data_IF_339224235099
#
_entry.id   IF_339224235099
#
_cell.length_a   1.000
_cell.length_b   1.000
_cell.length_c   1.000
_cell.angle_alpha   90.00
_cell.angle_beta   90.00
_cell.angle_gamma   90.00
#
_symmetry.space_group_name_H-M   'P 1'
#
loop_
_entity.id
_entity.type
_entity.pdbx_description
1 polymer ?
#
# COMPACT_ATOMS: atom_id res chain seq x y z
N UNK A 1 21.56 6.53 -21.85
CA UNK A 1 21.48 5.15 -21.93
C UNK A 1 20.58 5.44 -20.70
N UNK A 2 18.83 5.03 -20.87
CA UNK A 2 18.21 5.48 -19.55
C UNK A 2 18.03 4.23 -18.88
N UNK A 3 18.60 4.28 -17.53
CA UNK A 3 18.26 2.99 -16.93
C UNK A 3 17.20 2.91 -16.57
N UNK A 4 16.44 1.65 -16.64
CA UNK A 4 14.77 1.54 -16.52
C UNK A 4 14.46 1.92 -15.00
N UNK A 5 13.60 2.50 -14.73
CA UNK A 5 12.75 3.40 -13.85
C UNK A 5 12.19 2.27 -12.73
N UNK A 6 11.94 0.97 -13.43
CA UNK A 6 11.44 -0.20 -12.88
C UNK A 6 12.69 -0.91 -11.69
N UNK A 7 13.51 -0.86 -12.03
CA UNK A 7 14.38 -1.88 -11.08
C UNK A 7 14.92 -1.10 -9.86
N UNK A 8 14.64 0.49 -9.31
CA UNK A 8 15.00 1.27 -8.44
C UNK A 8 14.26 1.52 -6.96
N UNK A 9 13.44 0.20 -6.87
CA UNK A 9 12.37 0.13 -5.53
C UNK A 9 12.32 -1.24 -4.89
N UNK A 10 13.46 -2.09 -4.82
CA UNK A 10 13.35 -3.03 -3.51
C UNK A 10 14.39 -3.11 -3.27
N UNK A 11 14.63 -2.44 -1.92
CA UNK A 11 15.66 -2.82 -0.95
C UNK A 11 14.27 -3.79 0.33
N UNK A 12 14.72 -5.17 -0.22
CA UNK A 12 13.86 -5.42 0.59
C UNK A 12 14.54 -5.45 2.19
N UNK A 13 13.57 -5.17 3.08
CA UNK A 13 13.81 -4.72 4.21
C UNK A 13 12.10 -5.25 5.64
N UNK A 14 12.54 -4.77 6.43
CA UNK A 14 11.77 -5.37 7.43
C UNK A 14 10.36 -4.11 7.19
N UNK A 15 11.22 -2.84 6.83
CA UNK A 15 9.58 -1.34 6.66
C UNK A 15 8.66 -1.63 5.66
N UNK A 16 9.91 -2.69 4.49
CA UNK A 16 8.04 -2.85 3.44
C UNK A 16 7.37 -4.22 3.72
N UNK A 17 8.09 -4.77 4.53
CA UNK A 17 6.97 -6.22 4.96
C UNK A 17 5.84 -6.00 5.33
N UNK A 18 4.48 -6.70 4.83
CA UNK A 18 3.59 -6.53 5.31
C UNK A 18 3.19 -7.40 6.70
N UNK A 19 2.21 -5.96 7.84
CA UNK A 19 1.63 -6.81 9.15
C UNK A 19 0.51 -8.05 8.58
N UNK A 20 1.38 -8.97 9.69
CA UNK A 20 0.31 -10.30 9.54
C UNK A 20 -0.31 -10.79 10.81
N UNK A 21 -1.45 -11.23 10.80
CA UNK A 21 -2.60 -11.50 12.02
C UNK A 21 -1.64 -12.70 13.02
N UNK A 22 -1.63 -12.81 14.29
CA UNK A 22 -0.79 -13.55 14.65
C UNK A 22 -1.96 -13.74 16.15
N UNK A 23 -2.27 -15.30 15.96
CA UNK A 23 -3.19 -15.18 16.85
C UNK A 23 -2.89 -16.84 18.00
N UNK A 24 -2.53 -15.94 19.55
CA UNK A 24 -1.43 -17.19 20.54
C UNK A 24 -2.74 -17.09 22.15
N UNK A 25 -3.28 -18.41 22.51
CA UNK A 25 -3.52 -17.82 23.41
C UNK A 25 -5.01 -16.73 23.98
N UNK A 26 -5.59 -16.61 22.91
CA UNK A 26 -6.69 -16.10 22.81
C UNK A 26 -6.49 -14.53 22.83
N UNK A 27 -5.17 -14.10 22.64
CA UNK A 27 -4.78 -13.08 22.23
C UNK A 27 -4.80 -12.60 20.67
N UNK A 28 -4.51 -11.19 20.39
CA UNK A 28 -4.28 -11.05 19.16
C UNK A 28 -3.02 -10.28 18.85
N UNK A 29 -2.26 -10.78 18.28
CA UNK A 29 -1.30 -10.19 17.55
C UNK A 29 -0.85 -9.78 15.99
N UNK A 30 0.12 -8.61 15.54
CA UNK A 30 0.31 -8.48 14.20
C UNK A 30 1.71 -8.75 14.54
N UNK A 31 2.51 -9.35 13.31
CA UNK A 31 3.77 -9.68 13.17
C UNK A 31 4.16 -9.40 11.55
N UNK A 32 5.59 -8.62 11.69
CA UNK A 32 5.77 -8.24 10.40
C UNK A 32 7.12 -8.87 10.79
N UNK A 33 8.17 -9.85 9.63
CA UNK A 33 9.06 -10.48 9.85
C UNK A 33 10.00 -9.79 8.35
N UNK A 34 11.44 -9.73 7.94
CA UNK A 34 12.00 -9.90 7.24
C UNK A 34 13.39 -11.19 7.60
N UNK A 35 13.08 -11.87 6.43
CA UNK A 35 14.40 -13.16 6.51
C UNK A 35 15.21 -12.81 5.22
N UNK A 36 16.35 -12.40 5.44
CA UNK A 36 17.61 -12.21 4.86
C UNK A 36 17.98 -13.27 3.90
N UNK A 37 18.03 -14.14 2.20
CA UNK A 37 18.27 -14.93 1.98
C UNK A 37 19.88 -15.04 1.79
N UNK A 38 20.60 -13.84 1.62
CA UNK A 38 22.03 -13.66 1.45
C UNK A 38 23.02 -13.64 2.97
N UNK A 39 22.62 -13.30 4.09
CA UNK A 39 22.92 -13.06 5.47
C UNK A 39 22.55 -13.67 5.81
N UNK A 40 21.32 -14.79 5.60
CA UNK A 40 20.72 -15.80 6.87
C UNK A 40 20.32 -14.81 8.24
N UNK A 41 19.90 -13.65 7.92
CA UNK A 41 19.91 -12.87 9.20
C UNK A 41 18.16 -12.64 9.34
N UNK A 42 17.57 -12.32 10.30
CA UNK A 42 16.15 -11.84 10.66
C UNK A 42 15.91 -10.79 11.42
N UNK A 43 14.60 -9.74 11.06
CA UNK A 43 14.09 -9.08 11.58
C UNK A 43 13.10 -9.61 11.57
N UNK A 44 12.30 -9.17 12.73
CA UNK A 44 10.76 -9.60 13.92
C UNK A 44 10.41 -8.49 14.28
N UNK A 45 8.93 -8.35 14.06
CA UNK A 45 8.26 -7.03 14.57
C UNK A 45 7.37 -7.34 15.05
N UNK A 46 6.33 -7.16 16.59
CA UNK A 46 5.21 -8.28 16.81
C UNK A 46 4.70 -6.96 17.22
N UNK A 47 3.54 -7.22 17.42
CA UNK A 47 2.53 -5.58 17.99
C UNK A 47 1.55 -6.36 18.74
N UNK A 48 0.95 -5.90 19.86
CA UNK A 48 -0.74 -6.06 20.80
C UNK A 48 -1.38 -5.23 20.17
N UNK A 49 -1.30 -4.50 19.18
CA UNK A 49 -2.18 -3.19 19.12
C UNK A 49 -1.59 -1.95 19.98
N UNK A 50 -0.76 -1.92 20.78
CA UNK A 50 -0.25 -0.96 22.17
C UNK A 50 1.11 -0.39 22.34
N UNK A 51 1.90 -1.66 22.02
CA UNK A 51 3.17 -1.28 21.61
C UNK A 51 3.65 -2.54 20.09
N UNK A 52 5.17 -2.14 20.06
CA UNK A 52 5.92 -3.02 19.61
C UNK A 52 6.81 -3.36 20.13
N UNK A 53 7.66 -4.33 19.82
CA UNK A 53 8.70 -5.66 20.06
C UNK A 53 9.38 -5.43 19.21
N UNK A 54 10.80 -5.49 18.77
CA UNK A 54 11.56 -5.87 17.75
C UNK A 54 12.80 -6.66 18.34
N UNK A 55 13.08 -7.95 17.06
CA UNK A 55 14.45 -8.31 17.53
C UNK A 55 14.66 -8.78 16.24
N UNK A 56 16.21 -8.23 15.83
CA UNK A 56 17.02 -8.02 14.75
C UNK A 56 17.72 -9.16 15.29
N UNK A 57 18.34 -10.10 14.48
CA UNK A 57 19.29 -11.40 14.55
C UNK A 57 19.75 -11.58 13.06
N UNK A 58 21.34 -12.08 13.56
CA UNK A 58 22.36 -12.36 12.75
C UNK A 58 22.48 -13.77 12.47
N UNK A 59 23.04 -13.95 11.24
CA UNK A 59 23.74 -15.39 11.08
C UNK A 59 24.09 -16.44 12.28
N UNK A 60 25.30 -15.79 13.06
CA UNK A 60 25.89 -16.12 14.22
C UNK A 60 24.90 -16.33 15.55
N UNK A 61 23.91 -15.49 15.38
CA UNK A 61 23.49 -15.32 16.95
C UNK A 61 22.40 -16.24 17.04
N UNK A 62 21.88 -16.42 15.22
CA UNK A 62 21.17 -17.69 15.23
C UNK A 62 21.62 -18.92 15.02
N UNK A 63 23.14 -19.22 15.55
CA UNK A 63 23.58 -20.58 14.84
C UNK A 63 23.81 -20.92 16.84
N UNK A 64 24.40 -19.72 17.44
CA UNK A 64 24.49 -20.02 18.49
C UNK A 64 23.33 -20.38 19.54
N UNK A 65 21.55 -19.04 19.58
CA UNK A 65 20.86 -19.95 19.89
C UNK A 65 20.07 -21.21 19.61
N UNK A 66 20.51 -21.98 18.30
CA UNK A 66 19.90 -23.44 17.64
C UNK A 66 21.03 -24.06 18.53
N UNK A 67 21.85 -24.18 18.56
CA UNK A 67 23.01 -24.71 19.44
C UNK A 67 22.56 -24.84 21.06
N UNK A 68 22.06 -23.48 21.36
CA UNK A 68 21.64 -24.17 22.56
C UNK A 68 20.36 -24.46 23.05
N UNK A 69 19.05 -24.10 22.37
CA UNK A 69 17.70 -24.42 22.22
C UNK A 69 17.36 -25.87 21.57
N UNK A 70 18.41 -26.86 20.56
CA UNK A 70 18.23 -27.60 20.06
C UNK A 70 20.02 -28.38 19.92
N UNK A 71 20.35 -28.92 21.13
CA UNK A 71 22.13 -29.52 21.19
C UNK A 71 21.90 -30.43 20.14
N UNK A 72 20.75 -31.26 20.04
CA UNK A 72 20.82 -32.36 19.07
C UNK A 72 20.37 -32.24 17.49
N UNK A 73 20.65 -31.23 17.47
CA UNK A 73 20.13 -30.46 15.84
C UNK A 73 21.66 -29.64 15.13
N UNK A 74 21.66 -30.86 14.05
CA UNK A 74 23.01 -30.51 13.26
C UNK A 74 22.63 -30.06 11.92
N UNK A 75 21.49 -29.07 11.73
CA UNK A 75 21.45 -28.46 10.42
C UNK A 75 21.84 -27.17 10.11
N UNK A 76 22.28 -27.22 8.63
CA UNK A 76 22.65 -25.87 7.90
C UNK A 76 21.71 -24.77 8.81
N UNK A 77 22.29 -24.02 8.89
CA UNK A 77 21.43 -22.25 9.27
C UNK A 77 20.71 -21.94 7.91
N UNK A 78 20.75 -22.34 7.19
CA UNK A 78 20.04 -21.53 5.83
C UNK A 78 18.65 -22.03 5.92
N UNK A 79 18.63 -23.77 6.20
CA UNK A 79 17.82 -24.86 6.46
C UNK A 79 16.74 -24.01 7.44
N UNK A 80 17.33 -23.73 9.08
CA UNK A 80 17.53 -23.51 10.01
C UNK A 80 16.39 -22.12 9.42
N UNK A 81 16.79 -20.65 9.52
CA UNK A 81 16.37 -19.68 8.90
C UNK A 81 14.74 -19.58 8.06
N UNK A 82 14.95 -20.73 7.12
CA UNK A 82 13.73 -21.15 6.39
C UNK A 82 12.70 -21.78 6.79
N UNK A 83 13.32 -22.72 8.33
CA UNK A 83 12.15 -23.42 8.62
C UNK A 83 11.35 -22.38 9.32
N UNK A 84 12.37 -21.66 10.37
CA UNK A 84 12.01 -20.32 11.19
C UNK A 84 10.42 -19.58 10.52
N UNK A 85 11.25 -18.75 9.29
CA UNK A 85 10.48 -18.29 8.21
C UNK A 85 8.82 -18.69 7.87
N UNK A 86 9.03 -20.17 8.24
CA UNK A 86 7.49 -20.54 7.38
C UNK A 86 6.93 -20.52 8.41
N UNK A 87 6.75 -20.89 10.11
CA UNK A 87 6.38 -20.85 11.01
C UNK A 87 5.95 -19.58 11.72
N UNK A 88 6.42 -18.62 11.23
CA UNK A 88 6.06 -17.18 11.41
C UNK A 88 5.51 -16.64 10.65
N UNK A 89 5.55 -16.32 9.30
CA UNK A 89 4.73 -15.53 8.23
C UNK A 89 3.64 -16.67 8.00
N UNK A 90 3.68 -18.14 8.01
CA UNK A 90 2.43 -18.67 7.76
C UNK A 90 1.37 -18.80 9.21
N UNK A 91 2.10 -18.88 10.40
CA UNK A 91 1.46 -19.26 11.38
C UNK A 91 0.85 -21.32 11.47
N UNK A 92 2.19 -22.17 11.78
CA UNK A 92 1.92 -23.22 11.33
C UNK A 92 0.72 -23.98 12.30
N UNK A 93 -0.15 -24.70 11.83
CA UNK A 93 -1.32 -24.83 12.82
C UNK A 93 -0.42 -25.87 13.51
N UNK A 94 0.39 -26.76 13.74
CA UNK A 94 0.98 -27.97 14.46
C UNK A 94 1.93 -27.78 15.45
N UNK A 95 2.28 -26.42 14.72
CA UNK A 95 3.21 -25.19 15.84
C UNK A 95 2.68 -24.61 17.28
N UNK A 96 3.38 -25.07 17.99
CA UNK A 96 2.40 -24.53 19.39
C UNK A 96 3.82 -23.57 19.54
N UNK A 97 2.66 -22.25 19.91
CA UNK A 97 3.30 -20.59 20.39
C UNK A 97 2.87 -20.35 21.40
N UNK A 98 4.00 -19.76 21.94
CA UNK A 98 3.38 -19.25 23.34
C UNK A 98 4.31 -17.91 23.26
N UNK A 99 3.57 -16.77 23.99
CA UNK A 99 3.94 -15.48 24.37
C UNK A 99 4.15 -15.20 25.70
N UNK A 100 5.40 -15.11 26.15
CA UNK A 100 5.80 -14.59 27.43
C UNK A 100 6.14 -13.05 28.15
N UNK A 101 5.76 -12.12 28.37
CA UNK A 101 5.51 -11.12 29.03
C UNK A 101 6.41 -10.88 30.02
N UNK A 102 7.85 -9.60 29.97
CA UNK A 102 8.68 -9.43 31.48
C UNK A 102 7.27 -8.36 32.30
N UNK A 103 7.84 -8.31 33.77
CA UNK A 103 6.84 -7.48 34.33
C UNK A 103 6.47 -6.36 34.41
N UNK A 104 7.66 -5.58 33.48
CA UNK A 104 7.67 -4.52 33.05
C UNK A 104 7.24 -4.12 31.24
N UNK A 105 6.82 -5.02 30.82
CA UNK A 105 6.10 -5.15 29.19
C UNK A 105 7.50 -4.74 28.11
N UNK A 106 8.65 -4.46 29.05
CA UNK A 106 9.80 -3.95 27.82
C UNK A 106 10.02 -4.84 27.09
N UNK A 107 10.52 -6.50 27.45
CA UNK A 107 10.38 -7.61 26.85
C UNK A 107 9.42 -8.74 26.49
N UNK A 108 9.63 -9.03 25.48
CA UNK A 108 8.43 -10.50 24.80
C UNK A 108 9.23 -11.04 24.61
N UNK A 109 9.22 -12.52 24.35
CA UNK A 109 9.60 -13.96 24.04
C UNK A 109 8.54 -14.43 23.87
N UNK A 110 8.52 -14.42 22.27
CA UNK A 110 7.94 -15.69 21.58
C UNK A 110 8.62 -17.22 21.34
N UNK A 111 7.96 -18.04 21.69
CA UNK A 111 8.32 -19.28 21.54
C UNK A 111 7.41 -19.77 21.04
N UNK A 112 8.37 -20.78 20.19
CA UNK A 112 7.31 -21.94 19.23
C UNK A 112 8.11 -23.22 19.02
N UNK A 113 7.83 -24.10 19.62
CA UNK A 113 7.71 -25.86 18.96
C UNK A 113 7.51 -26.45 18.48
N UNK A 114 8.07 -27.42 17.05
CA UNK A 114 7.32 -27.56 16.45
C UNK A 114 8.26 -28.61 15.91
N UNK A 115 8.47 -29.51 14.74
CA UNK A 115 9.06 -30.59 13.87
C UNK A 115 9.48 -30.23 12.65
N UNK A 116 10.94 -29.69 12.99
CA UNK A 116 11.78 -30.25 11.81
C UNK A 116 11.16 -31.04 10.55
N UNK A 117 11.48 -32.29 11.19
CA UNK A 117 11.31 -33.52 10.42
C UNK A 117 10.44 -34.37 11.28
N UNK A 118 9.56 -35.94 10.91
CA UNK A 118 9.05 -36.23 11.67
C UNK A 118 10.28 -36.99 12.72
N UNK A 119 9.59 -37.37 13.94
CA UNK A 119 10.41 -37.51 15.44
C UNK A 119 11.37 -36.47 15.55
N UNK A 120 11.66 -35.21 14.79
CA UNK A 120 12.74 -34.19 15.11
C UNK A 120 12.18 -33.17 16.01
N UNK A 121 12.12 -33.06 17.49
CA UNK A 121 11.78 -31.70 17.43
C UNK A 121 12.44 -30.14 17.77
N UNK A 122 11.62 -29.45 17.38
CA UNK A 122 12.73 -28.04 17.10
C UNK A 122 12.31 -26.82 17.85
N UNK A 123 12.78 -26.31 18.66
CA UNK A 123 11.78 -25.08 19.58
C UNK A 123 12.99 -23.63 19.56
N UNK A 124 12.26 -22.66 19.19
CA UNK A 124 12.54 -21.33 18.84
C UNK A 124 11.88 -20.30 19.76
N UNK A 125 13.29 -19.66 20.01
CA UNK A 125 12.54 -18.25 20.85
C UNK A 125 13.05 -16.34 20.24
N UNK A 126 12.17 -16.08 20.07
CA UNK A 126 12.41 -14.75 19.47
C UNK A 126 12.50 -14.02 20.86
N UNK A 127 13.35 -12.91 21.19
CA UNK A 127 13.66 -12.13 22.40
C UNK A 127 13.71 -10.62 22.20
N UNK A 128 12.69 -10.46 21.58
CA UNK A 128 12.03 -9.17 21.65
C UNK A 128 12.20 -7.75 22.21
N UNK A 129 12.74 -6.80 21.94
CA UNK A 129 12.27 -5.58 23.06
C UNK A 129 11.59 -4.18 22.47
N UNK A 130 11.27 -3.55 23.03
CA UNK A 130 9.96 -2.64 23.05
C UNK A 130 10.73 -1.51 22.28
N UNK A 131 10.02 -1.33 20.70
CA UNK A 131 10.46 -0.18 20.51
C UNK A 131 9.79 1.02 19.61
N UNK A 132 9.75 1.99 20.50
CA UNK A 132 8.72 3.22 20.16
C UNK A 132 8.74 3.48 18.84
N UNK A 133 10.03 3.94 18.45
CA UNK A 133 9.83 4.88 17.33
C UNK A 133 9.64 4.39 16.32
N UNK A 134 9.17 2.98 16.27
CA UNK A 134 8.70 2.25 15.40
C UNK A 134 7.18 2.32 15.01
N UNK A 135 6.58 2.56 15.80
CA UNK A 135 5.21 2.60 15.77
C UNK A 135 4.28 4.11 14.62
N UNK A 136 5.30 4.77 14.74
CA UNK A 136 5.10 5.77 13.47
C UNK A 136 5.20 5.42 12.28
N UNK A 137 6.59 5.18 12.05
CA UNK A 137 7.01 5.01 10.51
C UNK A 137 6.40 3.73 10.72
N UNK A 138 6.47 2.86 11.06
CA UNK A 138 5.83 1.32 10.41
C UNK A 138 4.50 0.68 10.87
N UNK A 139 3.72 1.65 11.59
CA UNK A 139 2.07 1.58 11.89
C UNK A 139 1.31 2.58 11.06
N UNK A 140 1.31 3.80 12.43
CA UNK A 140 0.54 4.61 11.85
C UNK A 140 0.66 5.70 10.47
N UNK A 141 1.89 5.82 10.17
CA UNK A 141 1.72 6.79 8.67
C UNK A 141 1.45 5.89 7.72
N UNK A 142 1.69 4.70 7.76
CA UNK A 142 1.63 3.62 7.02
C UNK A 142 -0.36 3.51 6.67
N UNK A 143 -0.83 3.51 8.15
CA UNK A 143 -2.49 3.65 7.82
C UNK A 143 -2.74 4.96 7.58
N UNK A 144 -2.23 6.25 7.89
CA UNK A 144 -3.22 6.87 7.67
C UNK A 144 -2.77 7.32 5.66
N UNK A 145 -1.70 6.58 5.04
CA UNK A 145 -1.56 6.72 3.51
C UNK A 145 -2.66 5.50 3.09
N UNK A 146 -2.68 4.57 3.93
CA UNK A 146 -4.00 3.80 3.36
C UNK A 146 -5.37 3.78 3.28
N UNK A 147 -5.55 4.83 4.21
CA UNK A 147 -7.04 5.01 4.74
C UNK A 147 -6.85 6.04 3.19
N UNK A 148 -6.42 7.52 3.29
CA UNK A 148 -6.30 8.15 1.91
C UNK A 148 -6.40 7.32 1.03
N UNK A 149 -5.60 6.37 0.76
CA UNK A 149 -5.83 5.58 -0.39
C UNK A 149 -7.03 5.20 -0.99
N UNK A 150 -7.48 4.16 0.00
CA UNK A 150 -9.02 4.00 0.43
C UNK A 150 -10.25 4.86 -0.25
N UNK A 151 -10.27 5.98 0.86
CA UNK A 151 -11.07 7.19 0.51
C UNK A 151 -11.24 7.51 -0.98
N UNK A 152 -9.86 7.55 -1.48
CA UNK A 152 -9.62 8.17 -2.93
C UNK A 152 -10.34 7.04 -3.99
N UNK A 153 -10.02 5.91 -3.97
CA UNK A 153 -10.09 4.79 -4.43
C UNK A 153 -12.21 4.78 -4.69
N UNK A 154 -12.88 5.02 -3.09
CA UNK A 154 -14.04 5.10 -3.35
C UNK A 154 -14.93 6.17 -3.68
N UNK A 155 -14.31 7.09 -3.85
CA UNK A 155 -14.54 8.40 -4.11
C UNK A 155 -14.08 8.33 -5.62
N UNK A 156 -13.56 7.72 -6.29
CA UNK A 156 -13.18 7.36 -7.98
C UNK A 156 -14.28 6.39 -8.25
N UNK A 157 -14.76 5.04 -7.16
CA UNK A 157 -15.37 4.57 -7.80
C UNK A 157 -17.01 4.87 -7.79
N UNK A 158 -17.30 6.19 -6.75
CA UNK A 158 -18.85 6.69 -7.04
C UNK A 158 -19.10 7.73 -8.10
N UNK A 159 -17.85 8.32 -8.11
CA UNK A 159 -17.78 9.41 -9.92
C UNK A 159 -17.84 8.26 -11.16
N UNK A 160 -17.53 7.10 -10.66
CA UNK A 160 -17.39 6.31 -12.19
C UNK A 160 -18.80 5.87 -12.23
N UNK A 161 -19.57 5.46 -10.94
CA UNK A 161 -21.05 4.87 -10.91
C UNK A 161 -22.00 6.12 -11.41
N UNK A 162 -21.74 7.32 -11.03
CA UNK A 162 -22.49 8.79 -11.50
C UNK A 162 -22.17 8.61 -13.15
N UNK A 163 -21.25 8.76 -13.47
CA UNK A 163 -21.05 8.42 -14.94
C UNK A 163 -21.69 7.67 -15.90
N UNK A 164 -21.83 6.28 -14.97
CA UNK A 164 -22.61 4.64 -15.91
C UNK A 164 -24.01 5.46 -15.28
N UNK A 165 -24.05 5.78 -15.08
CA UNK A 165 -25.99 6.37 -14.75
C UNK A 165 -26.54 7.70 -15.86
N UNK A 166 -25.45 8.26 -16.07
CA UNK A 166 -25.74 9.37 -16.99
C UNK A 166 -25.67 8.53 -18.72
N UNK A 167 -24.87 7.80 -18.94
CA UNK A 167 -24.72 6.91 -20.03
C UNK A 167 -25.86 6.03 -20.02
N UNK A 168 -26.64 5.38 -18.79
CA UNK A 168 -27.85 4.63 -18.84
C UNK A 168 -28.94 5.35 -19.65
N UNK A 169 -28.98 6.78 -19.08
CA UNK A 169 -30.19 7.96 -18.78
C UNK A 169 -30.07 8.07 -20.05
N UNK A 170 -28.58 8.49 -20.78
CA UNK A 170 -29.25 8.96 -22.31
C UNK A 170 -29.46 7.60 -23.44
N UNK A 171 -29.36 6.32 -22.94
CA UNK A 171 -29.74 5.35 -23.50
C UNK A 171 -30.96 4.96 -23.40
N UNK A 172 -32.10 5.74 -22.30
CA UNK A 172 -33.18 5.17 -22.25
C UNK A 172 -33.45 6.27 -22.73
N UNK A 173 -33.41 7.65 -22.98
CA UNK A 173 -33.77 8.97 -24.05
C UNK A 173 -33.31 8.52 -25.23
N UNK A 174 -32.85 7.94 -25.43
CA UNK A 174 -32.75 7.73 -27.33
C UNK A 174 -33.91 6.19 -27.74
N UNK A 175 -34.51 5.91 -26.37
CA UNK A 175 -35.60 4.89 -26.63
C UNK A 175 -35.32 3.57 -26.45
N UNK A 176 -34.21 3.20 -26.42
CA UNK A 176 -33.13 1.84 -25.84
C UNK A 176 -34.10 1.45 -24.76
N UNK A 177 -34.91 0.20 -24.95
CA UNK A 177 -35.13 -0.87 -24.08
C UNK A 177 -34.37 -1.76 -23.47
N UNK A 178 -34.34 -2.40 -22.04
CA UNK A 178 -33.54 -3.34 -21.81
C UNK A 178 -34.06 -4.78 -22.09
N UNK A 179 -33.38 -6.11 -22.79
CA UNK A 179 -34.20 -7.01 -22.97
C UNK A 179 -34.67 -7.87 -22.02
N UNK A 180 -34.05 -7.67 -20.56
CA UNK A 180 -34.75 -8.15 -19.32
C UNK A 180 -34.24 -7.41 -18.82
N UNK A 181 -35.88 -6.88 -17.43
CA UNK A 181 -36.00 -5.99 -16.39
C UNK A 181 -35.23 -6.22 -15.66
N UNK A 182 -34.74 -7.64 -14.73
CA UNK A 182 -33.84 -8.07 -13.54
C UNK A 182 -32.36 -7.03 -14.25
N UNK A 183 -31.98 -6.58 -15.26
CA UNK A 183 -30.57 -5.67 -15.62
C UNK A 183 -30.65 -3.87 -15.16
N UNK A 184 -31.64 -4.02 -14.70
CA UNK A 184 -32.15 -2.97 -14.33
C UNK A 184 -31.55 -2.25 -13.51
N UNK A 185 -30.65 -1.60 -12.94
CA UNK A 185 -30.55 -1.21 -11.42
C UNK A 185 -31.02 0.56 -11.41
N UNK A 186 -30.90 0.42 -10.24
CA UNK A 186 -31.34 1.87 -9.32
C UNK A 186 -30.21 2.74 -9.92
N UNK A 187 -30.61 4.26 -9.91
CA UNK A 187 -29.59 5.31 -10.16
C UNK A 187 -28.66 5.38 -8.75
N UNK A 188 -27.19 5.18 -8.80
CA UNK A 188 -27.01 5.65 -7.71
C UNK A 188 -26.87 6.78 -6.73
N UNK A 189 -26.94 6.90 -5.35
CA UNK A 189 -26.94 8.02 -4.84
C UNK A 189 -26.15 7.90 -3.69
N UNK A 190 -25.13 8.47 -3.69
CA UNK A 190 -23.99 8.60 -3.09
C UNK A 190 -24.10 8.65 -1.51
N UNK A 191 -24.98 9.91 -1.14
CA UNK A 191 -25.60 10.10 0.21
C UNK A 191 -26.29 8.88 1.14
N UNK A 192 -27.28 8.17 -0.37
CA UNK A 192 -28.08 7.43 0.57
C UNK A 192 -27.11 5.87 0.64
N UNK A 193 -26.36 5.90 -0.11
CA UNK A 193 -25.36 4.52 -0.11
C UNK A 193 -24.18 4.93 1.22
N UNK A 194 -23.68 5.98 1.32
CA UNK A 194 -22.87 6.32 2.78
C UNK A 194 -24.06 5.93 3.50
N UNK A 195 -24.83 6.65 4.16
CA UNK A 195 -25.75 6.15 5.03
C UNK A 195 -26.31 4.54 5.56
N UNK A 196 -26.50 3.73 4.24
CA UNK A 196 -26.56 2.56 4.41
C UNK A 196 -25.18 2.09 4.64
N UNK A 197 -24.18 2.04 4.29
CA UNK A 197 -23.00 1.55 4.61
C UNK A 197 -23.10 1.61 5.90
N UNK A 198 -22.79 2.83 6.82
CA UNK A 198 -23.33 2.76 8.44
C UNK A 198 -24.09 2.15 9.40
N UNK A 199 -25.43 2.08 8.54
CA UNK A 199 -26.03 1.31 9.33
C UNK A 199 -26.45 -0.06 9.17
N UNK A 200 -25.26 -0.41 8.07
CA UNK A 200 -25.39 -1.69 7.75
C UNK A 200 -25.21 -2.76 8.89
N UNK A 201 -25.65 -4.09 9.28
CA UNK A 201 -24.88 -5.25 9.86
C UNK A 201 -23.64 -5.52 9.89
N UNK A 202 -23.00 -5.20 8.46
CA UNK A 202 -21.73 -5.52 7.86
C UNK A 202 -20.84 -4.49 8.25
N UNK A 203 -21.26 -3.40 8.54
CA UNK A 203 -20.55 -2.43 8.96
C UNK A 203 -19.90 -2.86 10.32
N UNK A 204 -20.71 -3.37 10.99
CA UNK A 204 -20.74 -3.54 13.08
C UNK A 204 -20.04 -5.09 12.86
N UNK A 205 -19.78 -5.83 11.75
CA UNK A 205 -19.63 -7.29 11.78
C UNK A 205 -17.89 -7.17 11.32
N UNK A 206 -17.89 -6.33 10.93
CA UNK A 206 -16.50 -5.45 9.78
C UNK A 206 -15.51 -5.01 11.03
N UNK A 207 -16.12 -3.92 11.73
CA UNK A 207 -15.65 -3.56 12.95
C UNK A 207 -15.34 -4.31 13.69
N UNK A 208 -15.86 -5.05 14.01
CA UNK A 208 -16.19 -6.43 15.20
C UNK A 208 -14.84 -7.53 15.32
N UNK A 209 -14.83 -7.52 13.52
CA UNK A 209 -13.62 -8.31 13.17
C UNK A 209 -12.45 -8.16 12.72
N UNK A 210 -12.10 -6.60 12.59
CA UNK A 210 -11.12 -6.11 12.24
C UNK A 210 -9.82 -6.01 13.19
N UNK A 211 -9.87 -6.01 14.42
CA UNK A 211 -9.03 -6.55 15.05
C UNK A 211 -8.49 -7.89 14.92
N UNK A 212 -9.25 -9.07 15.03
CA UNK A 212 -9.10 -10.57 14.63
C UNK A 212 -8.72 -10.77 13.50
N UNK A 213 -8.97 -10.32 12.53
CA UNK A 213 -8.28 -10.22 11.17
C UNK A 213 -7.25 -9.30 10.62
N UNK A 214 -6.51 -8.87 11.63
CA UNK A 214 -5.70 -7.82 11.16
C UNK A 214 -5.94 -7.07 9.60
N UNK A 215 -4.76 -7.06 8.83
CA UNK A 215 -4.82 -7.18 7.58
C UNK A 215 -5.04 -7.83 6.77
N UNK A 216 -5.89 -7.77 5.92
CA UNK A 216 -6.34 -9.05 4.73
C UNK A 216 -5.36 -9.07 3.90
N UNK A 217 -5.14 -9.79 2.82
CA UNK A 217 -4.41 -10.22 1.81
C UNK A 217 -4.37 -8.59 1.26
N UNK A 218 -5.40 -8.67 0.67
CA UNK A 218 -5.50 -6.99 -0.49
C UNK A 218 -5.03 -6.20 0.76
N UNK A 219 -5.26 -5.75 2.24
CA UNK A 219 -4.65 -5.19 2.94
C UNK A 219 -3.14 -4.67 3.08
N UNK A 220 -2.82 -6.19 3.35
CA UNK A 220 -1.27 -6.09 3.30
C UNK A 220 -0.48 -5.80 1.89
N UNK A 221 -1.15 -6.13 0.84
CA UNK A 221 -0.56 -5.23 -0.18
C UNK A 221 -0.78 -3.72 -0.67
N UNK A 222 -1.85 -3.51 -0.43
CA UNK A 222 -2.01 -1.74 0.29
C UNK A 222 -1.16 -1.40 0.36
N UNK A 223 -0.28 -2.01 1.96
CA UNK A 223 0.19 -1.43 2.98
C UNK A 223 1.91 -1.33 2.31
N UNK A 224 1.97 -2.29 1.42
CA UNK A 224 3.63 -2.54 0.73
C UNK A 224 3.42 -1.88 -0.35
N UNK A 225 2.23 -1.32 -1.42
CA UNK A 225 2.35 -0.04 -2.34
C UNK A 225 2.73 1.16 -1.69
N UNK A 226 1.89 1.41 -0.19
CA UNK A 226 1.86 2.82 -0.22
C UNK A 226 3.34 3.29 0.69
N UNK A 227 4.12 1.68 1.64
CA UNK A 227 5.25 2.17 2.17
C UNK A 227 6.46 2.54 0.81
N UNK A 228 6.57 1.21 -0.14
CA UNK A 228 7.01 1.41 -1.25
C UNK A 228 7.07 2.97 -1.98
N UNK A 229 5.96 3.39 -2.17
CA UNK A 229 5.77 4.50 -2.85
C UNK A 229 6.14 6.02 -2.08
N UNK A 230 5.69 5.89 -0.46
CA UNK A 230 6.73 6.63 0.28
C UNK A 230 7.89 7.00 0.53
N UNK A 231 8.05 5.96 0.30
CA UNK A 231 9.98 5.60 0.56
C UNK A 231 10.94 6.21 -1.24
N UNK A 232 9.88 6.04 -2.18
CA UNK A 232 10.48 6.75 -3.66
C UNK A 232 10.00 8.68 -3.41
N UNK A 233 8.88 8.66 -2.74
CA UNK A 233 8.46 10.42 -2.25
C UNK A 233 9.68 10.79 -1.63
N UNK A 234 10.11 10.14 -0.93
CA UNK A 234 11.07 10.59 0.39
C UNK A 234 12.34 10.97 -0.50
N UNK A 235 12.75 9.68 -1.00
CA UNK A 235 13.95 9.60 -1.77
C UNK A 235 14.17 10.75 -2.69
N UNK A 236 12.91 10.56 -3.70
CA UNK A 236 12.66 12.43 -5.01
C UNK A 236 13.37 13.56 -4.09
N UNK A 237 12.80 13.77 -2.97
CA UNK A 237 12.66 15.32 -2.56
C UNK A 237 13.98 15.44 -1.92
N UNK A 238 14.71 14.38 -1.00
CA UNK A 238 16.24 14.40 -0.60
C UNK A 238 17.31 14.86 -2.39
N UNK A 239 16.64 14.36 -3.11
CA UNK A 239 17.62 14.20 -4.43
C UNK A 239 17.61 15.75 -4.90
N UNK A 240 15.99 16.17 -4.91
CA UNK A 240 15.67 17.21 -5.46
C UNK A 240 16.40 18.87 -4.57
N UNK A 241 16.56 18.12 -2.96
CA UNK A 241 17.06 19.27 -2.60
C UNK A 241 18.64 19.32 -2.36
N UNK A 242 19.66 18.02 -2.73
CA UNK A 242 20.81 18.02 -2.89
C UNK A 242 21.48 19.18 -4.00
N UNK A 243 20.20 18.87 -5.33
CA UNK A 243 20.55 19.65 -6.39
C UNK A 243 20.60 21.36 -6.36
N UNK A 244 19.85 21.61 -5.72
CA UNK A 244 19.30 22.81 -5.19
C UNK A 244 20.16 23.88 -4.33
N UNK A 245 20.96 22.92 -3.52
CA UNK A 245 22.28 23.61 -2.55
C UNK A 245 23.24 23.62 -2.82
N UNK A 246 23.48 23.07 -4.43
CA UNK A 246 24.68 22.99 -4.49
C UNK A 246 24.60 24.23 -6.36
N UNK A 247 23.58 24.56 -5.97
CA UNK A 247 23.66 25.51 -7.10
C UNK A 247 23.43 26.67 -6.29
N UNK A 248 23.91 27.10 -4.72
CA UNK A 248 23.70 28.18 -3.73
C UNK A 248 25.15 28.64 -3.17
N UNK A 249 25.63 27.45 -3.70
CA UNK A 249 27.58 27.72 -3.03
C UNK A 249 27.77 28.63 -4.38
N UNK A 250 27.62 28.11 -5.63
CA UNK A 250 28.55 29.35 -6.87
C UNK A 250 28.08 30.96 -6.45
N UNK A 251 27.45 31.51 -5.59
CA UNK A 251 26.97 32.56 -5.50
C UNK A 251 27.19 33.49 -3.83
N UNK A 252 28.22 33.35 -3.15
CA UNK A 252 29.17 33.92 -2.27
C UNK A 252 30.05 33.84 -2.21
N UNK A 253 30.64 34.91 -3.07
CA UNK A 253 31.95 36.22 -3.37
C UNK A 253 30.97 37.39 -2.76
N UNK A 254 31.69 38.22 -1.73
CA UNK A 254 31.21 39.03 -1.32
C UNK A 254 29.89 39.79 -0.48
N UNK A 255 30.50 39.80 0.51
CA UNK A 255 30.59 40.91 1.51
C UNK A 255 29.56 41.14 2.83
N UNK A 256 29.91 40.58 4.04
CA UNK A 256 29.53 41.33 5.06
C UNK A 256 28.34 41.68 5.69
N UNK A 257 28.10 40.37 7.01
CA UNK A 257 27.39 40.67 8.35
C UNK A 257 28.09 41.48 8.97
N UNK A 258 26.92 42.56 9.77
CA UNK A 258 26.05 41.99 10.93
C UNK A 258 25.04 42.57 11.47
N UNK A 259 23.88 41.01 11.77
CA UNK A 259 23.66 41.47 12.84
C UNK A 259 22.26 42.15 13.53
N UNK A 260 21.52 41.74 13.94
CA UNK A 260 19.96 42.06 15.13
C UNK A 260 19.60 43.01 15.28
N UNK A 261 17.98 43.18 15.22
CA UNK A 261 17.79 43.77 16.62
C UNK A 261 15.92 43.17 16.74
N UNK A 262 15.68 42.28 17.99
CA UNK A 262 13.98 42.27 17.95
C UNK A 262 13.93 43.62 18.71
N UNK A 263 12.84 44.08 18.82
CA UNK A 263 11.69 44.51 19.66
C UNK A 263 10.58 44.90 18.99
N UNK A 264 9.41 44.32 19.62
CA UNK A 264 8.00 44.44 20.02
C UNK A 264 7.37 45.52 19.54
N UNK A 265 5.89 45.06 19.81
CA UNK A 265 4.78 45.85 20.45
C UNK A 265 3.66 46.65 19.13
N UNK A 266 2.38 46.50 19.54
CA UNK A 266 1.26 47.13 19.63
C UNK A 266 0.21 47.54 17.87
N UNK A 267 -0.70 45.81 17.56
CA UNK A 267 -2.17 46.84 16.90
C UNK A 267 -2.63 48.03 18.25
N UNK A 268 -3.90 48.95 17.37
CA UNK A 268 -4.79 48.08 17.00
C UNK A 268 -5.32 48.46 16.02
N UNK A 269 -6.48 48.40 14.92
CA UNK A 269 -7.11 48.84 14.36
C UNK A 269 -7.88 49.75 13.35
N UNK A 270 -7.93 49.85 12.11
CA UNK A 270 -9.01 50.71 11.72
C UNK A 270 -9.41 50.19 10.24
N UNK A 271 -10.73 49.80 9.83
CA UNK A 271 -11.06 49.50 8.44
C UNK A 271 -11.90 50.80 8.20
N UNK A 272 -12.06 51.43 7.21
CA UNK A 272 -13.25 50.90 5.97
C UNK A 272 -13.14 50.84 4.87
N UNK A 273 -13.99 50.04 3.82
CA UNK A 273 -14.28 49.95 2.38
C UNK A 273 -13.96 51.21 1.78
N UNK A 274 -14.04 50.52 0.58
CA UNK A 274 -15.09 50.70 -0.52
C UNK A 274 -14.39 50.60 -1.87
N UNK A 275 -15.06 49.52 -2.96
CA UNK A 275 -15.10 48.86 -4.05
C UNK A 275 -14.52 49.70 -4.90
N UNK A 276 -14.77 49.26 -6.39
CA UNK A 276 -13.82 48.17 -7.63
C UNK A 276 -13.31 49.04 -8.89
N UNK A 277 -12.78 48.54 -9.91
CA UNK A 277 -12.11 48.82 -11.42
C UNK A 277 -12.76 47.46 -11.93
N UNK A 278 -13.78 48.01 -12.83
CA UNK A 278 -14.01 46.90 -14.02
C UNK A 278 -12.74 47.51 -15.37
N UNK A 279 -12.99 46.15 -16.38
CA UNK A 279 -13.30 46.22 -17.80
C UNK A 279 -12.55 45.05 -18.11
N UNK A 280 -12.79 44.74 -19.41
CA UNK A 280 -13.94 43.97 -19.99
C UNK A 280 -13.50 43.07 -21.26
N UNK A 281 -14.08 41.89 -20.77
CA UNK A 281 -14.20 40.60 -22.11
C UNK A 281 -14.19 41.57 -23.59
N UNK A 282 -14.20 40.22 -24.32
CA UNK A 282 -14.74 40.22 -25.87
C UNK A 282 -14.62 38.53 -26.06
N UNK A 283 -16.10 38.10 -25.94
CA UNK A 283 -15.91 36.57 -26.91
C UNK A 283 -15.69 36.67 -28.56
N UNK A 284 -15.40 35.59 -28.92
CA UNK A 284 -15.88 35.26 -29.99
C UNK A 284 -16.80 34.27 -30.65
N UNK A 285 -17.32 34.85 -31.74
CA UNK A 285 -18.66 33.84 -32.21
C UNK A 285 -18.67 32.69 -32.88
N UNK A 286 -19.43 32.30 -33.14
CA UNK A 286 -19.42 30.57 -33.96
C UNK A 286 -18.94 30.90 -35.42
N UNK A 287 -18.66 29.83 -35.73
CA UNK A 287 -17.82 29.83 -37.42
C UNK A 287 -17.80 28.15 -37.52
N UNK A 288 -19.16 28.16 -38.84
CA UNK A 288 -19.41 26.49 -38.89
C UNK A 288 -17.83 26.14 -39.76
N UNK A 289 -17.15 25.36 -39.38
CA UNK A 289 -16.13 24.32 -40.38
C UNK A 289 -15.96 23.02 -39.78
N UNK A 290 -16.44 22.21 -40.82
CA UNK A 290 -16.18 20.28 -40.70
C UNK A 290 -15.11 20.41 -40.85
N UNK A 291 -14.88 18.99 -40.07
CA UNK A 291 -13.55 18.35 -40.31
C UNK A 291 -12.46 18.76 -39.14
N UNK A 292 -13.15 18.45 -37.71
CA UNK A 292 -11.89 18.00 -37.00
C UNK A 292 -11.15 16.40 -36.28
N UNK A 293 -9.88 16.45 -36.31
CA UNK A 293 -8.94 15.38 -36.36
C UNK A 293 -9.38 14.30 -35.57
N UNK A 294 -10.49 14.48 -34.86
CA UNK A 294 -10.87 13.71 -34.03
C UNK A 294 -11.84 12.36 -34.80
N UNK A 295 -12.54 12.80 -35.83
CA UNK A 295 -13.12 11.57 -36.80
C UNK A 295 -12.04 10.80 -37.94
N UNK A 296 -11.01 11.28 -37.90
CA UNK A 296 -10.14 10.80 -38.48
C UNK A 296 -9.09 9.76 -37.93
N UNK A 297 -9.26 9.86 -36.35
CA UNK A 297 -8.58 9.42 -35.53
C UNK A 297 -9.41 8.00 -35.01
N UNK A 298 -10.88 8.26 -34.94
CA UNK A 298 -11.70 7.34 -34.93
C UNK A 298 -12.00 6.42 -36.10
N UNK A 299 -11.73 7.04 -37.11
CA UNK A 299 -11.86 6.23 -38.51
C UNK A 299 -10.66 5.44 -38.57
N UNK A 300 -9.66 5.67 -38.57
CA UNK A 300 -9.02 4.54 -38.14
C UNK A 300 -7.92 3.46 -37.12
N UNK A 301 -8.88 3.89 -35.99
CA UNK A 301 -9.33 2.96 -34.86
C UNK A 301 -10.22 1.81 -35.61
N UNK A 302 -11.06 2.27 -36.01
CA UNK A 302 -12.34 1.25 -36.59
C UNK A 302 -11.23 0.15 -37.90
N UNK A 303 -10.83 0.62 -38.85
CA UNK A 303 -10.54 0.16 -39.48
C UNK A 303 -8.99 -0.73 -39.03
N UNK A 304 -8.34 -0.72 -37.92
CA UNK A 304 -7.15 -1.25 -37.57
C UNK A 304 -8.10 -2.51 -36.53
N UNK A 305 -9.09 -2.26 -35.69
CA UNK A 305 -10.41 -2.83 -34.96
C UNK A 305 -10.91 -4.27 -36.11
N UNK A 306 -11.35 -3.86 -37.09
CA UNK A 306 -11.21 -4.59 -38.07
C UNK A 306 -10.45 -5.79 -38.71
N UNK A 307 -9.11 -5.11 -39.19
CA UNK A 307 -7.85 -5.66 -39.66
C UNK A 307 -7.74 -7.00 -38.68
N UNK A 308 -7.10 -6.33 -37.14
CA UNK A 308 -7.49 -7.59 -36.36
C UNK A 308 -8.30 -8.72 -36.15
N UNK A 309 -9.85 -8.51 -36.47
CA UNK A 309 -11.02 -9.65 -36.14
C UNK A 309 -11.08 -10.38 -37.50
N UNK A 310 -10.50 -9.92 -38.62
CA UNK A 310 -10.03 -10.66 -39.73
C UNK A 310 -9.30 -11.36 -39.71
N UNK A 311 -7.88 -11.10 -39.09
CA UNK A 311 -6.46 -11.83 -38.73
C UNK A 311 -6.92 -12.88 -37.83
N UNK A 312 -8.04 -12.68 -36.87
CA UNK A 312 -7.89 -13.69 -35.83
C UNK A 312 -8.52 -14.93 -36.07
N UNK A 313 -9.58 -14.43 -37.49
CA UNK A 313 -10.43 -15.30 -38.04
C UNK A 313 -9.65 -16.29 -38.97
N UNK A 314 -9.09 -15.52 -39.57
CA UNK A 314 -8.03 -16.68 -40.53
C UNK A 314 -7.27 -17.55 -39.64
N UNK A 315 -6.48 -17.29 -38.69
CA UNK A 315 -6.04 -18.02 -37.04
C UNK A 315 -6.59 -18.95 -36.44
N UNK A 316 -7.90 -18.50 -36.50
CA UNK A 316 -8.95 -19.81 -36.14
C UNK A 316 -9.27 -20.61 -37.14
N UNK A 317 -9.49 -20.52 -38.45
CA UNK A 317 -9.78 -20.97 -39.88
C UNK A 317 -8.49 -22.06 -40.22
N UNK A 318 -7.34 -21.37 -39.64
CA UNK A 318 -5.57 -22.04 -40.03
C UNK A 318 -5.72 -23.14 -38.89
N UNK A 319 -6.29 -22.60 -37.88
CA UNK A 319 -6.04 -24.03 -36.47
C UNK A 319 -7.02 -25.36 -36.90
N UNK A 320 -8.55 -24.58 -37.18
CA UNK A 320 -9.35 -26.04 -37.49
C UNK A 320 -9.10 -26.49 -38.82
N UNK A 321 -8.60 -26.25 -39.55
CA UNK A 321 -7.84 -27.15 -40.61
C UNK A 321 -6.89 -27.96 -40.57
N UNK A 322 -5.75 -27.83 -39.32
CA UNK A 322 -4.70 -28.27 -38.75
C UNK A 322 -5.06 -29.77 -37.98
N UNK A 323 -6.34 -29.25 -37.29
CA UNK A 323 -7.30 -30.30 -36.94
C UNK A 323 -7.91 -31.53 -37.56
N UNK A 324 -8.17 -31.07 -38.52
CA UNK A 324 -8.59 -32.30 -39.99
C UNK A 324 -7.60 -32.79 -40.66
N UNK A 325 -6.44 -32.68 -40.20
CA UNK A 325 -5.52 -33.38 -41.34
C UNK A 325 -4.76 -35.03 -40.23
#
# INVERSE_FOLDING_TARGET
MAASDEDFCRKESLISQPWRPFFINNKHFLVKSYFSNLSNAYEICISDFNKIWLEVSDQDTIKTRNKELNPNIEADVTYIVKHIKKNVEEQQQLTKYQMQENENDEKLVLHFKTTLQPGVMFTWDFHCSTEEQMISSSLLEPLVDMVAELQRRQTELQNLLEKKDLEISDYKASGVKLSHKRFETKTFDREAFNNKMVLSSGFGETVAKSKTLGFTEGLQELYKQVVIKRAWLQEKRLRETEVSEDSLLETAIGSGVPSSLFSDTASPNVSPQISPRKTPVPSPQKSSTENSPSKDRELQRREELRRKLEEEEERKKRKKKKIKL
#
